data_IF_394027194615
#
_entry.id   IF_394027194615
#
_cell.length_a   1.000
_cell.length_b   1.000
_cell.length_c   1.000
_cell.angle_alpha   90.00
_cell.angle_beta   90.00
_cell.angle_gamma   90.00
#
_symmetry.space_group_name_H-M   'P 1'
#
loop_
_entity.id
_entity.type
_entity.pdbx_description
1 polymer ?
#
# COMPACT_ATOMS: atom_id res chain seq x y z
N UNK A 1 -5.22 -23.34 -19.43
CA UNK A 1 -4.79 -21.69 -19.32
C UNK A 1 -5.35 -20.98 -18.34
N UNK A 2 -6.92 -20.98 -18.19
CA UNK A 2 -7.71 -20.02 -17.29
C UNK A 2 -7.21 -20.39 -15.89
N UNK A 3 -7.78 -21.77 -15.72
CA UNK A 3 -7.83 -22.55 -13.97
C UNK A 3 -6.28 -21.79 -13.68
N UNK A 4 -5.01 -22.27 -14.36
CA UNK A 4 -4.01 -21.94 -13.56
C UNK A 4 -3.49 -20.31 -13.04
N UNK A 5 -4.14 -19.63 -13.98
CA UNK A 5 -4.01 -17.75 -13.94
C UNK A 5 -5.04 -17.79 -12.72
N UNK A 6 -5.95 -18.68 -12.25
CA UNK A 6 -7.21 -17.75 -11.77
C UNK A 6 -6.71 -18.66 -10.04
N UNK A 7 -5.84 -19.91 -10.55
CA UNK A 7 -5.36 -20.66 -9.06
C UNK A 7 -3.90 -19.58 -9.06
N UNK A 8 -3.22 -19.03 -9.75
CA UNK A 8 -1.70 -18.41 -9.14
C UNK A 8 -2.31 -16.78 -8.67
N UNK A 9 -3.15 -16.39 -9.04
CA UNK A 9 -3.72 -15.24 -8.53
C UNK A 9 -4.74 -15.13 -7.17
N UNK A 10 -5.45 -16.52 -6.94
CA UNK A 10 -5.52 -16.85 -6.10
C UNK A 10 -4.56 -16.85 -4.53
N UNK A 11 -3.40 -17.50 -4.74
CA UNK A 11 -2.67 -18.22 -3.67
C UNK A 11 -2.05 -16.71 -3.32
N UNK A 12 -1.57 -15.77 -4.62
CA UNK A 12 -1.16 -14.51 -4.17
C UNK A 12 -2.09 -13.59 -3.59
N UNK A 13 -3.40 -13.64 -4.11
CA UNK A 13 -4.04 -12.99 -3.05
C UNK A 13 -4.22 -13.03 -1.79
N UNK A 14 -4.09 -14.54 -1.27
CA UNK A 14 -4.48 -15.29 -0.36
C UNK A 14 -2.92 -14.72 1.20
N UNK A 15 -1.63 -14.47 0.23
CA UNK A 15 -0.39 -14.69 0.51
C UNK A 15 -0.37 -12.92 0.88
N UNK A 16 -0.54 -12.35 -0.11
CA UNK A 16 -0.19 -10.02 -0.03
C UNK A 16 -1.36 -9.95 1.33
N UNK A 17 -2.67 -10.67 1.44
CA UNK A 17 -3.06 -10.64 2.82
C UNK A 17 -2.60 -10.80 3.97
N UNK A 18 -1.54 -11.65 4.52
CA UNK A 18 -1.35 -12.28 5.84
C UNK A 18 0.32 -10.79 5.61
N UNK A 19 0.73 -10.76 4.64
CA UNK A 19 2.45 -10.23 4.26
C UNK A 19 2.21 -8.49 4.26
N UNK A 20 0.81 -7.76 3.92
CA UNK A 20 0.33 -6.55 3.63
C UNK A 20 0.16 -6.29 5.16
N UNK A 21 -1.16 -7.07 6.02
CA UNK A 21 -0.57 -6.67 7.29
C UNK A 21 0.29 -6.79 8.30
N UNK A 22 1.45 -7.89 8.25
CA UNK A 22 2.56 -7.91 8.81
C UNK A 22 3.00 -6.53 8.65
N UNK A 23 3.53 -6.31 7.29
CA UNK A 23 4.38 -4.92 7.09
C UNK A 23 3.63 -3.78 7.65
N UNK A 24 2.25 -3.52 7.54
CA UNK A 24 1.64 -1.92 7.84
C UNK A 24 1.64 -2.31 9.67
N UNK A 25 1.46 -3.22 10.25
CA UNK A 25 1.85 -3.71 11.63
C UNK A 25 3.17 -3.32 12.12
N UNK A 26 4.22 -4.05 11.37
CA UNK A 26 5.40 -3.18 11.57
C UNK A 26 6.04 -2.09 11.88
N UNK A 27 5.77 -1.41 10.55
CA UNK A 27 5.80 -0.16 10.32
C UNK A 27 5.39 0.85 11.20
N UNK A 28 3.93 1.08 10.68
CA UNK A 28 2.70 2.13 11.33
C UNK A 28 2.71 1.85 12.45
N UNK A 29 2.36 0.76 13.30
CA UNK A 29 2.27 0.40 14.30
C UNK A 29 0.79 0.91 15.13
N UNK A 30 -0.08 0.71 14.24
CA UNK A 30 -1.74 0.78 14.36
C UNK A 30 -2.32 0.49 15.79
N UNK A 31 -2.85 0.98 16.20
CA UNK A 31 -3.66 0.24 17.21
C UNK A 31 -5.12 0.66 17.27
N UNK A 32 -6.25 -0.36 17.55
CA UNK A 32 -5.46 -2.22 16.95
C UNK A 32 -4.66 -2.59 15.95
N UNK A 33 -3.82 -3.27 16.46
CA UNK A 33 -3.06 -3.83 14.94
C UNK A 33 -3.68 -4.15 14.11
N UNK A 34 -3.75 -4.32 12.63
CA UNK A 34 -4.15 -4.92 11.40
C UNK A 34 -4.43 -6.54 11.31
N UNK A 35 -5.41 -6.81 11.98
CA UNK A 35 -6.29 -7.88 11.79
C UNK A 35 -6.08 -8.71 10.07
N UNK A 36 -5.04 -9.62 9.84
CA UNK A 36 -5.09 -10.15 8.67
C UNK A 36 -6.84 -10.87 8.06
N UNK A 37 -7.22 -11.83 9.16
CA UNK A 37 -8.33 -12.25 8.99
C UNK A 37 -9.55 -11.25 9.53
N UNK A 38 -9.69 -10.22 10.07
CA UNK A 38 -10.91 -9.46 10.51
C UNK A 38 -10.88 -8.13 8.92
N UNK A 39 -12.07 -8.35 8.44
CA UNK A 39 -12.02 -7.15 7.34
C UNK A 39 -12.55 -6.17 7.80
N UNK A 40 -12.86 -5.98 8.47
CA UNK A 40 -14.02 -4.80 9.25
C UNK A 40 -13.06 -3.95 9.93
N UNK A 41 -11.73 -3.67 11.10
CA UNK A 41 -10.87 -3.35 11.03
C UNK A 41 -9.83 -3.01 10.14
N UNK A 42 -10.02 -3.16 8.72
CA UNK A 42 -9.12 -2.28 8.16
C UNK A 42 -9.59 -1.61 6.92
N UNK A 43 -8.65 -0.76 6.02
CA UNK A 43 -9.08 -0.18 5.08
C UNK A 43 -9.04 1.16 5.86
N UNK A 44 -10.26 1.99 5.75
CA UNK A 44 -10.54 3.68 5.93
C UNK A 44 -10.65 3.36 8.47
N UNK A 45 -11.16 2.51 8.17
CA UNK A 45 -11.59 2.07 9.67
C UNK A 45 -10.10 1.93 10.38
N UNK A 46 -8.86 1.66 9.66
CA UNK A 46 -8.26 1.82 10.90
C UNK A 46 -6.94 3.10 9.90
N UNK A 47 -6.94 4.06 10.95
CA UNK A 47 -6.02 4.96 11.15
C UNK A 47 -4.78 5.08 9.86
N UNK A 48 -3.96 3.64 10.56
CA UNK A 48 -2.86 3.18 9.54
C UNK A 48 -3.19 2.98 8.01
N UNK A 49 -3.45 1.86 7.93
CA UNK A 49 -4.36 1.70 6.49
C UNK A 49 -5.15 2.88 5.44
N UNK A 50 -5.99 3.69 6.20
CA UNK A 50 -6.99 5.00 6.10
C UNK A 50 -5.63 5.93 5.48
N UNK A 51 -4.02 6.46 6.22
CA UNK A 51 -3.37 7.03 6.05
C UNK A 51 -2.66 6.59 4.60
N UNK A 52 -2.22 5.38 4.42
CA UNK A 52 -1.65 4.90 2.85
C UNK A 52 -2.98 4.92 2.06
N UNK A 53 -4.39 4.56 1.82
CA UNK A 53 -5.47 4.65 0.95
C UNK A 53 -6.12 6.32 0.66
N UNK A 54 -5.81 6.75 1.72
CA UNK A 54 -5.76 8.41 1.33
C UNK A 54 -5.55 9.16 -0.30
N UNK A 55 -6.30 9.42 -0.72
CA UNK A 55 -5.61 9.86 -2.01
C UNK A 55 -4.80 11.18 -1.54
N UNK A 56 -4.04 10.95 -2.65
CA UNK A 56 -2.41 11.94 -2.24
C UNK A 56 -2.56 13.25 -2.20
N UNK A 57 -3.79 13.61 -2.59
CA UNK A 57 -3.91 15.40 -2.52
C UNK A 57 -4.84 15.82 -1.51
N UNK A 58 -4.99 14.94 -0.65
CA UNK A 58 -5.98 15.17 0.60
C UNK A 58 -4.65 14.93 2.12
N UNK A 59 -4.98 15.96 2.91
CA UNK A 59 -4.22 15.60 4.31
C UNK A 59 -5.19 14.21 5.23
N UNK A 60 -4.87 13.07 5.28
CA UNK A 60 -5.60 11.99 6.25
C UNK A 60 -5.58 12.23 7.59
N UNK A 61 -4.24 13.41 8.20
CA UNK A 61 -4.28 14.32 9.22
C UNK A 61 -5.38 15.36 10.11
N UNK A 62 -5.75 15.66 8.86
CA UNK A 62 -6.75 16.34 8.74
C UNK A 62 -8.14 15.58 9.63
N UNK A 63 -8.26 15.88 10.84
CA UNK A 63 -9.91 15.09 11.16
C UNK A 63 -10.88 15.36 10.14
N UNK A 64 -10.90 16.39 9.27
CA UNK A 64 -12.49 16.88 8.47
C UNK A 64 -11.93 15.62 7.33
N UNK A 65 -10.89 15.77 6.66
CA UNK A 65 -10.56 15.04 5.26
C UNK A 65 -11.00 13.36 5.88
N UNK A 66 -10.50 12.90 7.16
CA UNK A 66 -10.88 11.57 7.63
C UNK A 66 -11.98 11.63 7.96
N UNK A 67 -12.95 12.24 8.80
CA UNK A 67 -14.45 11.71 8.70
C UNK A 67 -14.85 12.03 7.93
N UNK A 68 -14.72 12.76 6.22
CA UNK A 68 -15.65 12.99 5.23
C UNK A 68 -15.00 11.99 4.22
N UNK A 69 -13.80 11.63 4.26
CA UNK A 69 -13.76 10.11 3.51
C UNK A 69 -14.36 8.58 4.13
N UNK A 70 -14.45 8.85 5.49
CA UNK A 70 -14.65 7.45 5.96
C UNK A 70 -16.76 7.98 5.63
N UNK A 71 -17.13 8.88 5.74
CA UNK A 71 -18.63 9.30 5.71
C UNK A 71 -19.07 9.26 4.11
N UNK A 72 -17.76 8.89 3.59
CA UNK A 72 -18.21 9.43 2.31
C UNK A 72 -18.97 10.72 1.61
N UNK A 73 -18.78 11.70 2.46
CA UNK A 73 -19.08 13.40 2.16
C UNK A 73 -18.57 13.69 0.43
N UNK A 74 -19.55 14.82 0.06
CA UNK A 74 -19.59 15.29 -1.06
C UNK A 74 -18.14 15.91 -0.75
N UNK A 75 -17.02 15.75 -2.07
CA UNK A 75 -16.10 16.64 -2.11
C UNK A 75 -14.70 15.63 -1.58
N UNK A 76 -15.02 14.45 -0.50
CA UNK A 76 -14.26 13.65 0.15
C UNK A 76 -14.21 11.96 -0.60
N UNK A 77 -15.12 11.54 -1.60
CA UNK A 77 -15.25 10.43 -2.28
C UNK A 77 -13.68 10.33 -2.39
N UNK A 78 -13.45 9.21 -2.43
CA UNK A 78 -12.21 8.16 -3.00
C UNK A 78 -12.85 7.61 -4.48
N UNK A 79 -12.38 8.07 -5.23
CA UNK A 79 -12.29 7.42 -6.74
C UNK A 79 -11.27 7.30 -7.22
N UNK A 80 -10.82 6.44 -8.91
CA UNK A 80 -10.03 5.85 -9.60
C UNK A 80 -9.34 6.65 -10.42
N UNK A 81 -9.89 8.38 -10.25
CA UNK A 81 -8.85 9.40 -11.20
C UNK A 81 -8.12 9.67 -9.95
N UNK A 82 -7.30 9.52 -8.81
CA UNK A 82 -6.68 10.24 -7.61
C UNK A 82 -5.44 8.26 -7.30
N UNK A 83 -4.11 8.64 -7.33
CA UNK A 83 -3.44 7.91 -6.77
C UNK A 83 -3.65 7.89 -4.81
N UNK A 84 -3.62 7.23 -4.80
CA UNK A 84 -3.52 6.10 -3.23
C UNK A 84 -2.38 6.79 -2.74
N UNK A 85 -1.75 7.25 -1.58
CA UNK A 85 -0.31 7.64 -0.82
C UNK A 85 0.79 6.45 -0.75
N UNK A 86 0.25 5.20 -0.95
CA UNK A 86 0.75 3.81 -0.89
C UNK A 86 1.51 3.71 -1.74
N UNK A 87 1.33 4.62 -3.03
CA UNK A 87 2.13 4.34 -4.31
C UNK A 87 3.34 5.16 -4.27
N UNK A 88 3.56 6.52 -3.61
CA UNK A 88 4.74 7.75 -3.49
C UNK A 88 5.56 6.92 -2.29
N UNK A 89 6.62 7.22 -2.95
CA UNK A 89 8.17 7.44 -1.68
C UNK A 89 7.48 7.89 -0.66
N UNK A 90 8.04 6.97 0.56
CA UNK A 90 7.93 8.03 2.15
C UNK A 90 6.37 7.71 2.36
N UNK A 91 5.57 7.33 1.35
CA UNK A 91 4.05 7.45 1.27
C UNK A 91 3.89 9.37 1.50
N UNK A 92 4.51 9.86 0.58
CA UNK A 92 4.15 11.90 0.42
C UNK A 92 4.04 11.77 -0.83
N UNK A 93 3.09 12.23 -1.51
CA UNK A 93 3.62 13.09 -2.75
C UNK A 93 3.47 14.47 -3.07
N UNK A 94 4.11 14.77 -3.80
CA UNK A 94 4.86 16.51 -4.14
C UNK A 94 3.68 16.76 -4.54
N UNK A 95 3.00 17.79 -4.20
CA UNK A 95 1.88 18.94 -4.90
C UNK A 95 1.87 19.51 -6.12
N UNK A 96 3.38 19.91 -6.60
CA UNK A 96 3.92 20.50 -7.68
C UNK A 96 4.50 19.68 -8.94
N UNK A 97 4.37 18.74 -7.97
CA UNK A 97 4.92 17.27 -9.11
C UNK A 97 4.65 16.20 -8.65
N UNK A 98 3.17 15.77 -9.11
CA UNK A 98 2.98 14.22 -8.51
C UNK A 98 3.74 12.87 -9.24
N UNK A 99 4.30 13.42 -10.34
CA UNK A 99 5.27 11.56 -10.52
C UNK A 99 6.40 11.84 -10.32
N UNK A 100 6.52 12.75 -9.48
CA UNK A 100 8.05 12.48 -8.14
C UNK A 100 7.46 11.79 -7.15
N UNK A 101 8.27 10.79 -6.83
CA UNK A 101 8.23 9.85 -5.88
C UNK A 101 6.74 8.37 -6.32
N UNK A 102 6.38 8.71 -7.15
CA UNK A 102 5.18 7.62 -8.20
C UNK A 102 5.96 6.33 -8.20
N UNK A 103 4.99 4.91 -7.54
CA UNK A 103 5.27 3.98 -7.52
C UNK A 103 6.55 3.63 -7.14
N UNK A 104 7.23 4.20 -6.25
CA UNK A 104 8.20 3.93 -5.66
C UNK A 104 8.17 3.14 -3.65
N UNK A 105 7.18 3.44 -3.36
CA UNK A 105 6.89 3.30 -2.19
C UNK A 105 7.49 1.83 -1.17
N UNK A 106 7.70 1.38 -0.51
CA UNK A 106 8.37 0.33 0.28
C UNK A 106 7.34 -0.61 0.12
N UNK A 107 6.05 -0.62 0.42
CA UNK A 107 4.93 -1.87 0.70
C UNK A 107 4.83 -1.91 -0.56
N UNK A 108 4.74 -1.30 -1.38
CA UNK A 108 4.22 -1.72 -2.92
C UNK A 108 5.68 -2.34 -3.99
N UNK A 109 6.77 -2.07 -3.26
CA UNK A 109 8.12 -2.88 -3.76
C UNK A 109 8.28 -3.97 -3.04
N UNK A 110 7.82 -4.21 -1.96
CA UNK A 110 7.79 -5.47 -0.99
C UNK A 110 6.28 -6.23 -1.63
N UNK A 111 5.24 -5.90 -2.20
CA UNK A 111 4.38 -6.39 -2.83
C UNK A 111 4.59 -6.77 -4.15
N UNK A 112 5.57 -6.26 -4.98
CA UNK A 112 6.03 -6.50 -5.91
C UNK A 112 7.01 -7.86 -6.33
N UNK A 113 7.92 -7.49 -5.56
CA UNK A 113 8.78 -8.85 -4.97
C UNK A 113 8.00 -9.66 -4.58
N UNK A 114 7.13 -9.77 -3.39
CA UNK A 114 6.55 -10.94 -2.90
C UNK A 114 5.66 -12.12 -3.98
N UNK A 115 4.82 -11.57 -5.21
CA UNK A 115 4.34 -11.69 -6.20
C UNK A 115 5.31 -12.44 -7.03
N UNK A 116 6.18 -11.13 -8.02
CA UNK A 116 6.93 -11.77 -8.82
C UNK A 116 8.40 -12.49 -8.49
N UNK A 117 9.04 -12.33 -7.12
CA UNK A 117 10.16 -12.69 -7.12
C UNK A 117 9.61 -13.96 -5.60
N UNK A 118 9.71 -13.60 -4.90
CA UNK A 118 9.71 -14.41 -3.57
C UNK A 118 9.19 -13.44 -2.21
N UNK A 119 8.40 -14.38 -1.63
CA UNK A 119 7.90 -13.60 -0.13
C UNK A 119 9.11 -13.45 0.48
N UNK A 120 10.54 -13.87 1.02
CA UNK A 120 11.27 -13.64 1.34
C UNK A 120 12.32 -12.34 0.64
N UNK A 121 12.13 -12.22 -0.64
CA UNK A 121 12.58 -11.06 -1.26
C UNK A 121 12.09 -9.80 -0.68
N UNK A 122 11.21 -9.96 -0.16
CA UNK A 122 9.96 -8.57 -0.03
C UNK A 122 10.61 -7.95 1.51
N UNK A 123 11.75 -9.11 2.24
CA UNK A 123 11.54 -8.60 3.73
C UNK A 123 13.25 -7.66 3.70
N UNK A 124 13.75 -7.86 2.57
CA UNK A 124 15.32 -6.97 2.68
C UNK A 124 14.27 -5.58 1.71
N UNK A 125 13.91 -5.06 1.40
CA UNK A 125 13.34 -3.58 0.60
C UNK A 125 13.38 -2.84 1.80
N UNK A 126 14.65 -1.63 1.73
CA UNK A 126 14.90 -0.86 2.17
C UNK A 126 13.97 0.60 1.52
N UNK A 127 13.64 1.43 1.75
CA UNK A 127 12.97 2.87 1.79
C UNK A 127 13.24 3.68 0.96
N UNK A 128 14.52 4.11 0.74
CA UNK A 128 15.70 4.71 0.46
C UNK A 128 15.99 4.26 -0.80
N UNK A 129 16.02 3.35 -1.43
CA UNK A 129 15.96 3.30 -3.00
C UNK A 129 15.67 3.58 -4.27
N UNK A 130 16.40 4.42 -4.91
CA UNK A 130 15.36 4.98 -6.11
C UNK A 130 15.02 4.12 -7.47
N UNK A 131 14.61 2.53 -6.85
CA UNK A 131 14.48 1.76 -7.76
C UNK A 131 15.93 0.95 -8.67
N UNK A 132 16.79 1.11 -8.87
CA UNK A 132 17.76 0.57 -9.11
C UNK A 132 18.19 -0.47 -8.85
N UNK A 133 18.24 -0.55 -7.20
CA UNK A 133 18.89 -1.83 -6.28
C UNK A 133 17.65 -3.05 -6.79
N UNK A 134 16.69 -2.76 -7.46
CA UNK A 134 15.48 -4.27 -7.33
C UNK A 134 16.27 -4.47 -9.04
N UNK A 135 16.40 -3.84 -9.93
CA UNK A 135 17.37 -4.13 -11.11
C UNK A 135 18.75 -5.03 -11.06
N UNK A 136 19.21 -4.47 -10.12
CA UNK A 136 20.59 -5.36 -10.11
C UNK A 136 20.63 -6.78 -9.33
N UNK A 137 19.65 -6.36 -8.09
CA UNK A 137 19.50 -7.70 -7.36
C UNK A 137 18.65 -9.04 -8.63
N UNK A 138 17.91 -8.39 -9.63
CA UNK A 138 17.34 -9.42 -10.41
C UNK A 138 18.38 -9.76 -11.49
N UNK A 139 19.34 -9.60 -11.48
CA UNK A 139 20.47 -10.07 -12.51
C UNK A 139 20.88 -10.79 -11.97
N UNK A 140 20.26 -12.69 -12.47
CA UNK A 140 21.03 -13.43 -12.26
C UNK A 140 21.70 -14.12 -13.57
#
# INVERSE_FOLDING_TARGET
LRQGADSARGDDTSKLKGLVSEWVNREFKPDPPVDPDDKHSRGFTNDACGRLLCPAELDWNDPVVRAGIRDRSEGYVVTDLSFPTYLYDKYTANPDDLEEGLFKSKILVQGYKAIFTSPSSAKDVEGDGDGADVIQNNRR
#
